data_IF_622301884080
#
_entry.id   IF_622301884080
#
_cell.length_a   1.000
_cell.length_b   1.000
_cell.length_c   1.000
_cell.angle_alpha   90.00
_cell.angle_beta   90.00
_cell.angle_gamma   90.00
#
_symmetry.space_group_name_H-M   'P 1'
#
loop_
_entity.id
_entity.type
_entity.pdbx_description
1 polymer ?
#
# COMPACT_ATOMS: atom_id res chain seq x y z
N UNK A 1 5.38 -15.63 -6.25
CA UNK A 1 6.89 -14.86 -6.25
C UNK A 1 7.35 -14.49 -5.01
N UNK A 2 8.62 -13.90 -4.90
CA UNK A 2 9.50 -13.57 -3.58
C UNK A 2 8.45 -12.72 -2.68
N UNK A 3 7.98 -11.54 -3.02
CA UNK A 3 7.35 -11.04 -2.31
C UNK A 3 6.27 -11.77 -1.46
N UNK A 4 5.10 -12.37 -2.13
CA UNK A 4 4.20 -13.26 -1.43
C UNK A 4 4.83 -14.27 -0.59
N UNK A 5 5.54 -14.94 -0.97
CA UNK A 5 6.27 -15.55 -0.09
C UNK A 5 6.65 -15.36 0.81
N UNK A 6 7.68 -14.28 1.17
CA UNK A 6 8.53 -13.61 2.19
C UNK A 6 6.80 -13.26 2.91
N UNK A 7 6.27 -12.19 2.29
CA UNK A 7 5.01 -11.60 3.35
C UNK A 7 4.25 -12.99 4.35
N UNK A 8 3.76 -13.93 3.49
CA UNK A 8 3.48 -15.35 3.87
C UNK A 8 4.05 -15.91 5.49
N UNK A 9 5.49 -15.99 5.24
CA UNK A 9 6.36 -16.61 6.06
C UNK A 9 6.32 -15.73 7.20
N UNK A 10 6.52 -14.20 6.81
CA UNK A 10 6.33 -13.08 8.21
C UNK A 10 5.38 -13.09 9.12
N UNK A 11 3.64 -13.48 8.34
CA UNK A 11 2.31 -13.45 8.62
C UNK A 11 2.46 -14.44 9.71
N UNK A 12 3.10 -15.70 9.36
CA UNK A 12 3.31 -17.04 10.29
C UNK A 12 3.82 -16.95 11.21
N UNK A 13 5.17 -16.58 10.80
CA UNK A 13 5.87 -15.91 12.01
C UNK A 13 5.25 -15.46 13.17
N UNK A 14 5.00 -13.85 12.55
CA UNK A 14 4.56 -13.44 13.69
C UNK A 14 2.96 -13.76 14.82
N UNK A 15 2.20 -14.63 14.06
CA UNK A 15 0.78 -15.54 14.49
C UNK A 15 1.42 -16.47 15.49
N UNK A 16 2.83 -17.67 15.22
CA UNK A 16 3.10 -18.20 15.83
C UNK A 16 3.71 -18.03 17.16
N UNK A 17 4.21 -16.59 17.15
CA UNK A 17 4.83 -15.67 18.59
C UNK A 17 3.80 -15.49 19.38
N UNK A 18 2.51 -15.45 19.00
CA UNK A 18 1.10 -14.63 19.75
C UNK A 18 1.09 -13.27 19.40
N UNK A 19 1.42 -12.65 18.11
CA UNK A 19 1.24 -11.26 17.76
C UNK A 19 0.46 -11.26 16.66
N UNK A 20 -0.34 -10.23 16.34
CA UNK A 20 -1.14 -9.64 15.50
C UNK A 20 -0.50 -9.23 14.96
N UNK A 21 -0.68 -9.60 13.37
CA UNK A 21 0.20 -9.07 12.43
C UNK A 21 -1.17 -7.53 11.56
N UNK A 22 -0.05 -6.48 10.95
CA UNK A 22 -1.11 -5.37 10.50
C UNK A 22 -0.24 -5.16 9.51
N UNK A 23 -1.14 -5.13 8.59
CA UNK A 23 -0.66 -5.42 7.09
C UNK A 23 -0.92 -4.31 6.35
N UNK A 24 0.42 -3.30 5.90
CA UNK A 24 -0.30 -2.25 5.16
C UNK A 24 -0.11 -2.80 3.89
N UNK A 25 -1.18 -1.86 3.00
CA UNK A 25 -1.50 -1.79 1.41
C UNK A 25 -0.42 -0.48 1.15
N UNK A 26 -0.04 -1.09 -0.24
CA UNK A 26 1.29 -0.22 -1.00
C UNK A 26 0.25 0.69 -1.51
N UNK A 27 1.22 2.17 -1.32
CA UNK A 27 0.74 2.99 -1.97
C UNK A 27 0.55 2.79 -3.67
N UNK A 28 -0.22 3.55 -4.80
CA UNK A 28 -0.60 3.56 -6.00
C UNK A 28 0.77 4.20 -6.63
N UNK A 29 1.19 3.93 -7.28
CA UNK A 29 2.42 4.66 -8.34
C UNK A 29 1.39 5.43 -9.38
N UNK A 30 1.60 6.49 -9.51
CA UNK A 30 1.46 7.39 -10.44
C UNK A 30 2.64 7.71 -11.92
N UNK A 31 2.48 6.54 -13.05
CA UNK A 31 3.89 6.57 -13.03
C UNK A 31 3.70 7.89 -14.38
N UNK A 32 2.64 8.08 -15.32
CA UNK A 32 2.74 9.00 -15.51
C UNK A 32 3.55 10.95 -15.34
N UNK A 33 3.38 10.74 -13.78
CA UNK A 33 3.87 12.15 -13.03
C UNK A 33 5.38 12.03 -12.46
N UNK A 34 6.01 10.35 -12.74
CA UNK A 34 7.29 10.70 -12.42
C UNK A 34 8.46 11.15 -13.30
N UNK A 35 9.06 11.33 -12.38
CA UNK A 35 10.38 12.45 -13.70
C UNK A 35 10.80 12.03 -14.40
N UNK A 36 10.95 12.43 -15.63
CA UNK A 36 11.39 11.85 -16.95
C UNK A 36 12.74 10.99 -16.80
N UNK A 37 13.31 11.93 -16.34
CA UNK A 37 14.81 11.44 -16.25
C UNK A 37 15.19 9.77 -15.03
N UNK A 38 13.72 9.51 -14.13
CA UNK A 38 13.89 8.55 -13.19
C UNK A 38 13.32 7.37 -14.50
N UNK A 39 12.19 7.90 -15.24
CA UNK A 39 11.08 6.76 -16.42
C UNK A 39 12.82 6.59 -17.40
N UNK A 40 13.43 6.90 -17.28
CA UNK A 40 14.38 6.27 -18.44
C UNK A 40 15.55 5.06 -17.72
N UNK A 41 15.48 4.92 -16.66
CA UNK A 41 16.05 3.94 -16.13
C UNK A 41 14.93 2.80 -15.28
N UNK A 42 13.71 2.95 -15.15
CA UNK A 42 12.75 2.09 -14.76
C UNK A 42 11.24 2.19 -15.47
N UNK A 43 10.95 1.26 -15.58
CA UNK A 43 9.69 0.93 -16.72
C UNK A 43 8.21 1.15 -15.45
N UNK A 44 8.09 2.17 -15.27
CA UNK A 44 7.11 2.84 -13.94
C UNK A 44 5.50 2.80 -14.09
N UNK A 45 5.27 2.40 -15.62
CA UNK A 45 4.18 2.03 -15.92
C UNK A 45 3.65 0.32 -15.53
N UNK A 46 4.80 -0.87 -16.22
CA UNK A 46 5.13 -1.53 -15.72
C UNK A 46 4.77 -2.05 -14.33
N UNK A 47 5.98 -1.30 -13.25
CA UNK A 47 5.91 -1.27 -11.91
C UNK A 47 4.45 -1.35 -11.13
N UNK A 48 3.96 0.34 -12.03
CA UNK A 48 2.30 0.68 -11.02
C UNK A 48 1.07 -0.61 -11.43
N UNK A 49 1.89 -1.26 -12.31
CA UNK A 49 0.24 -2.73 -12.67
C UNK A 49 0.82 -3.86 -11.47
N UNK A 50 1.97 -3.88 -11.47
CA UNK A 50 2.48 -5.01 -10.08
C UNK A 50 2.49 -4.63 -9.08
N UNK A 51 2.29 -3.21 -8.50
CA UNK A 51 2.05 -2.82 -6.98
C UNK A 51 0.56 -2.81 -7.06
N UNK A 52 -0.32 -2.53 -8.13
CA UNK A 52 -1.72 -2.94 -8.19
C UNK A 52 -2.03 -4.13 -7.75
N UNK A 53 -1.51 -4.80 -8.63
CA UNK A 53 -1.73 -6.48 -8.48
C UNK A 53 -1.53 -7.09 -7.13
N UNK A 54 -0.16 -6.47 -6.77
CA UNK A 54 0.32 -7.02 -5.22
C UNK A 54 -1.08 -6.58 -4.14
N UNK A 55 -1.08 -5.21 -4.65
CA UNK A 55 -2.19 -4.92 -3.50
C UNK A 55 -3.71 -5.24 -3.15
N UNK A 56 -4.19 -5.80 -4.06
CA UNK A 56 -5.08 -6.67 -4.58
C UNK A 56 -5.11 -8.06 -3.90
N UNK A 57 -3.52 -8.16 -4.20
CA UNK A 57 -3.67 -9.67 -3.57
C UNK A 57 -3.35 -9.78 -2.37
N UNK A 58 -2.79 -8.78 -1.08
CA UNK A 58 -2.50 -8.12 -0.26
C UNK A 58 -4.42 -8.44 0.24
N UNK A 59 -5.19 -7.25 -0.05
CA UNK A 59 -6.87 -7.33 0.62
C UNK A 59 -6.88 -8.75 0.41
N UNK A 60 -6.87 -9.81 -0.12
CA UNK A 60 -7.44 -11.18 -0.37
C UNK A 60 -6.69 -11.96 0.70
N UNK A 61 -5.66 -11.97 0.92
CA UNK A 61 -4.58 -12.32 1.70
C UNK A 61 -4.84 -12.17 3.04
N UNK A 62 -5.22 -10.86 3.30
CA UNK A 62 -5.60 -10.68 4.70
C UNK A 62 -6.89 -10.81 5.12
N UNK A 63 -7.64 -10.44 3.98
CA UNK A 63 -9.21 -11.22 4.46
C UNK A 63 -8.95 -12.80 4.85
N UNK A 64 -8.63 -13.79 4.15
CA UNK A 64 -8.30 -15.03 4.19
C UNK A 64 -7.35 -15.42 5.70
N UNK A 65 -6.54 -14.83 5.50
CA UNK A 65 -5.73 -15.07 7.21
C UNK A 65 -6.15 -14.16 8.02
N UNK A 66 -7.18 -13.53 7.94
CA UNK A 66 -7.57 -13.11 9.52
C UNK A 66 -6.46 -11.71 9.79
N UNK A 67 -5.60 -11.19 9.23
CA UNK A 67 -4.76 -10.07 10.20
C UNK A 67 -5.21 -8.95 9.30
N UNK A 68 -4.87 -8.10 9.90
CA UNK A 68 -5.65 -6.50 10.38
C UNK A 68 -5.04 -5.81 9.01
N UNK A 69 -5.91 -5.05 8.21
CA UNK A 69 -5.33 -4.40 7.15
C UNK A 69 -5.21 -2.85 7.68
N UNK A 70 -4.49 -2.01 6.76
CA UNK A 70 -4.68 -0.90 6.99
C UNK A 70 -4.37 -0.43 5.31
N UNK A 71 -5.26 0.01 4.98
CA UNK A 71 -5.17 0.30 3.62
C UNK A 71 -4.89 1.42 3.19
N UNK A 72 -3.82 2.07 3.12
CA UNK A 72 -3.02 3.22 2.75
C UNK A 72 -3.65 3.59 1.64
N UNK A 73 -3.27 3.05 0.73
CA UNK A 73 -3.96 3.12 -0.69
C UNK A 73 -5.25 3.80 -0.90
N UNK A 74 -6.66 3.75 -0.09
CA UNK A 74 -7.67 4.10 0.08
C UNK A 74 -7.84 5.45 -0.28
N UNK A 75 -6.90 6.09 0.66
CA UNK A 75 -7.02 7.46 0.35
C UNK A 75 -6.21 8.08 -0.98
N UNK A 76 -5.83 7.68 -1.25
CA UNK A 76 -4.93 8.09 -2.52
C UNK A 76 -5.79 8.07 -4.13
N UNK A 77 -6.79 7.68 -3.81
CA UNK A 77 -8.24 7.69 -4.93
C UNK A 77 -9.16 8.40 -4.84
N UNK A 78 -9.43 9.11 -6.32
CA UNK A 78 -10.95 9.55 -5.75
C UNK A 78 -12.65 9.11 -6.02
N UNK A 79 -13.23 9.10 -5.46
CA UNK A 79 -14.36 8.62 -5.72
C UNK A 79 -15.02 7.92 -6.99
N UNK A 80 -14.18 8.56 -8.18
CA UNK A 80 -14.05 8.10 -9.47
C UNK A 80 -13.38 6.69 -9.82
N UNK A 81 -12.39 6.79 -9.04
CA UNK A 81 -11.59 5.74 -9.30
C UNK A 81 -9.97 6.21 -9.57
N UNK A 82 -10.22 7.36 -10.32
CA UNK A 82 -9.25 8.18 -10.62
C UNK A 82 -8.03 8.30 -9.42
N UNK A 83 -6.28 8.46 -9.38
CA UNK A 83 -5.79 8.91 -8.30
C UNK A 83 -5.85 10.21 -7.97
N UNK A 84 -5.93 10.54 -7.06
CA UNK A 84 -5.28 11.51 -6.49
C UNK A 84 -4.52 12.62 -6.41
N UNK A 85 -4.23 12.98 -7.25
CA UNK A 85 -2.59 13.67 -7.67
C UNK A 85 -1.77 14.11 -6.62
N UNK A 86 -2.88 15.11 -6.04
CA UNK A 86 -2.42 16.02 -4.93
C UNK A 86 -1.68 14.88 -3.38
N UNK A 87 -1.53 14.16 -3.11
CA UNK A 87 -1.38 13.00 -2.42
C UNK A 87 -0.22 12.44 -2.81
N UNK A 88 0.13 12.56 -4.04
CA UNK A 88 1.87 12.33 -4.18
C UNK A 88 2.57 13.38 -4.91
N UNK A 89 3.67 13.38 -4.29
CA UNK A 89 3.90 14.66 -5.14
C UNK A 89 5.19 14.47 -6.13
N UNK A 90 5.38 13.19 -6.57
CA UNK A 90 6.27 12.68 -7.27
C UNK A 90 5.68 11.76 -8.28
N UNK A 91 4.82 11.30 -8.03
CA UNK A 91 4.10 10.11 -8.37
C UNK A 91 4.56 8.82 -7.69
N UNK A 92 5.17 9.29 -6.84
CA UNK A 92 5.82 7.82 -6.35
C UNK A 92 6.02 7.72 -4.44
N UNK A 93 6.18 9.12 -4.09
CA UNK A 93 6.63 9.23 -2.75
C UNK A 93 5.21 10.06 -2.03
N UNK A 94 4.28 9.91 -1.12
CA UNK A 94 3.32 10.58 -0.33
C UNK A 94 3.72 12.30 -0.36
N UNK A 95 2.64 13.21 -0.36
CA UNK A 95 3.06 14.66 0.00
C UNK A 95 2.82 14.61 1.08
N UNK A 96 3.06 15.52 1.48
CA UNK A 96 2.52 16.18 3.37
C UNK A 96 0.62 15.80 3.24
N UNK A 97 -0.22 15.96 2.42
CA UNK A 97 -1.54 15.67 3.03
C UNK A 97 -1.33 14.17 2.31
N UNK A 98 -0.60 13.67 1.74
CA UNK A 98 -0.70 12.07 1.61
C UNK A 98 -0.16 11.19 2.85
N UNK A 99 0.72 11.52 3.61
CA UNK A 99 1.60 11.44 5.01
C UNK A 99 0.17 11.61 5.93
N UNK A 100 -0.41 12.80 6.30
CA UNK A 100 -1.21 12.91 6.95
C UNK A 100 -2.62 11.80 6.99
N UNK A 101 -3.01 11.88 5.51
CA UNK A 101 -4.31 10.33 5.12
C UNK A 101 -3.43 8.96 5.89
N UNK A 102 -2.19 9.02 5.31
CA UNK A 102 -2.10 7.21 6.44
C UNK A 102 -1.88 7.37 7.67
N UNK A 103 -1.21 8.11 8.13
CA UNK A 103 -1.64 8.50 9.62
C UNK A 103 -2.61 8.72 10.42
N UNK A 104 -3.98 9.04 9.54
CA UNK A 104 -5.32 9.06 10.28
C UNK A 104 -5.95 7.90 10.10
N UNK A 105 -5.59 7.13 9.25
CA UNK A 105 -6.11 5.92 8.34
C UNK A 105 -5.28 4.69 9.85
N UNK A 106 -3.96 4.78 9.93
CA UNK A 106 -3.57 4.11 10.91
C UNK A 106 -3.63 4.07 12.91
N UNK A 107 -3.73 5.61 12.65
CA UNK A 107 -4.24 6.17 14.10
C UNK A 107 -5.73 5.33 14.40
N UNK A 108 -6.64 5.51 13.73
CA UNK A 108 -8.53 5.36 13.71
C UNK A 108 -8.35 3.71 13.59
N UNK A 109 -7.38 2.81 13.24
CA UNK A 109 -7.16 1.36 13.81
C UNK A 109 -6.52 0.99 14.83
N UNK A 110 -5.67 1.57 15.23
CA UNK A 110 -5.14 1.46 16.30
C UNK A 110 -5.63 1.97 18.08
N UNK A 111 -6.66 3.31 17.71
CA UNK A 111 -7.73 3.34 18.54
C UNK A 111 -9.03 2.13 18.58
N UNK A 112 -9.37 2.00 17.44
CA UNK A 112 -10.32 1.04 17.20
C UNK A 112 -9.89 -0.37 18.20
N UNK A 113 -8.38 -0.79 17.96
CA UNK A 113 -8.20 -2.23 18.53
C UNK A 113 -7.60 -1.90 19.95
N UNK A 114 -7.46 -0.27 20.58
CA UNK A 114 -6.90 -0.04 21.74
C UNK A 114 -8.45 0.22 22.45
#
# INVERSE_FOLDING_TARGET
>A
TGAKANLTAMVYQLKACGVQPMVGIPLPVDWARVPEKWRELVDFRAAAAQVQAYADWLRAYCRGSGSLTVDFAADFYRPDGQLCQEMLWDGLHPSEDGHSKMAERLARLLLRKG
#
